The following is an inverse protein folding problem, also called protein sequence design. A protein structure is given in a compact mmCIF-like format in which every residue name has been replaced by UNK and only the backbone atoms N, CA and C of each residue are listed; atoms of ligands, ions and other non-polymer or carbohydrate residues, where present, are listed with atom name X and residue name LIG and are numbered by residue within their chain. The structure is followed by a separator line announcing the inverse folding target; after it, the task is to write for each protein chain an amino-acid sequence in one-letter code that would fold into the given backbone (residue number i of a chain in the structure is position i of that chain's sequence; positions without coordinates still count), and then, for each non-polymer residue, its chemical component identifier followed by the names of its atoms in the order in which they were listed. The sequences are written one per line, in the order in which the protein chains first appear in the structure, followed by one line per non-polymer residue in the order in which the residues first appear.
data_IF_059118628091
#
_entry.id   IF_059118628091
#
_cell.length_a   1.000
_cell.length_b   1.000
_cell.length_c   1.000
_cell.angle_alpha   90.00
_cell.angle_beta   90.00
_cell.angle_gamma   90.00
#
_symmetry.space_group_name_H-M   'P 1'
#
loop_
_entity.id
_entity.type
_entity.pdbx_description
1 polymer ?
#
# COMPACT_ATOMS: atom_id res chain seq x y z
N UNK A 1 10.96 14.19 -12.47
CA UNK A 1 11.02 12.78 -11.34
C UNK A 1 10.39 12.70 -10.23
N UNK A 2 10.49 13.87 -9.43
CA UNK A 2 9.66 13.93 -7.60
C UNK A 2 8.02 14.19 -8.18
N UNK A 3 7.81 14.22 -8.60
CA UNK A 3 6.22 14.39 -9.51
C UNK A 3 5.88 12.85 -10.14
N UNK A 4 6.34 12.22 -10.57
CA UNK A 4 6.16 11.19 -11.08
C UNK A 4 5.97 9.92 -10.07
N UNK A 5 6.72 10.10 -8.84
CA UNK A 5 6.91 9.19 -7.82
C UNK A 5 5.37 9.37 -6.94
N UNK A 6 5.21 11.41 -6.63
CA UNK A 6 4.07 11.52 -6.30
C UNK A 6 2.58 10.80 -6.79
N UNK A 7 2.75 11.10 -8.04
CA UNK A 7 1.79 10.37 -9.17
C UNK A 7 1.42 8.61 -9.04
N UNK A 8 2.67 7.70 -8.81
CA UNK A 8 2.49 6.24 -8.53
C UNK A 8 1.88 6.08 -6.94
N UNK A 9 2.45 6.88 -5.93
CA UNK A 9 2.11 6.81 -4.90
C UNK A 9 0.57 6.81 -5.11
N UNK A 10 -0.49 8.29 -5.51
CA UNK A 10 -1.65 8.44 -5.74
C UNK A 10 -2.13 6.95 -6.72
N UNK A 11 -1.36 6.63 -7.25
CA UNK A 11 -2.40 5.94 -8.06
C UNK A 11 -2.17 4.79 -7.28
N UNK A 12 -1.19 3.98 -6.47
CA UNK A 12 -1.58 3.19 -5.33
C UNK A 12 -2.25 3.25 -4.60
N UNK A 13 -2.58 4.68 -3.87
CA UNK A 13 -3.79 4.85 -3.02
C UNK A 13 -5.16 4.70 -3.80
N UNK A 14 -5.10 5.40 -4.91
CA UNK A 14 -6.43 4.90 -6.02
C UNK A 14 -7.00 4.25 -5.98
N UNK A 15 -5.93 2.67 -6.07
CA UNK A 15 -6.50 1.27 -6.55
C UNK A 15 -6.87 0.64 -4.73
N UNK A 16 -5.73 1.47 -4.17
CA UNK A 16 -6.02 1.06 -2.49
C UNK A 16 -7.76 1.70 -2.20
N UNK A 17 -8.04 2.58 -2.51
CA UNK A 17 -9.65 3.03 -2.08
C UNK A 17 -10.71 2.33 -3.25
N UNK A 18 -10.22 1.76 -4.16
CA UNK A 18 -11.36 0.52 -4.91
C UNK A 18 -11.45 -0.69 -4.40
N UNK A 19 -9.51 -1.00 -3.95
CA UNK A 19 -9.96 -2.72 -3.49
C UNK A 19 -10.33 -2.72 -2.06
N UNK A 20 -10.71 -1.58 -1.21
CA UNK A 20 -11.16 -1.50 0.12
C UNK A 20 -12.69 -1.62 -0.10
N UNK A 21 -12.94 -0.92 -1.16
CA UNK A 21 -14.68 -0.63 -1.49
C UNK A 21 -15.74 -1.79 -2.54
N UNK A 22 -14.69 -2.78 -3.10
CA UNK A 22 -14.72 -3.67 -3.82
C UNK A 22 -15.77 -4.92 -3.32
N UNK A 23 -15.80 -5.26 -2.18
CA UNK A 23 -16.57 -6.18 -1.18
C UNK A 23 -17.43 -5.18 -0.96
N UNK A 24 -18.03 -3.84 -0.76
CA UNK A 24 -19.36 -3.46 -0.24
C UNK A 24 -20.23 -2.99 -1.40
N UNK A 25 -19.92 -2.48 -2.71
CA UNK A 25 -20.43 -2.40 -3.97
C UNK A 25 -20.68 -3.90 -4.56
N UNK A 26 -19.77 -4.88 -4.34
CA UNK A 26 -20.85 -6.30 -4.83
C UNK A 26 -21.49 -7.00 -3.95
N UNK A 27 -21.81 -6.63 -2.79
CA UNK A 27 -22.24 -6.73 -1.33
C UNK A 27 -23.64 -7.80 -1.33
N UNK A 28 -24.57 -6.62 -2.33
CA UNK A 28 -26.06 -7.32 -2.03
C UNK A 28 -25.35 -8.46 -3.44
N UNK A 29 -24.93 -8.61 -4.35
CA UNK A 29 -24.90 -9.50 -5.02
C UNK A 29 -24.01 -11.38 -4.66
N UNK A 30 -23.17 -10.77 -3.65
CA UNK A 30 -22.57 -11.70 -3.13
C UNK A 30 -23.76 -12.33 -1.66
N UNK A 31 -23.87 -11.76 -1.23
CA UNK A 31 -25.42 -11.88 -0.25
C UNK A 31 -26.40 -12.53 -1.68
N UNK A 32 -26.88 -12.51 -2.12
CA UNK A 32 -27.76 -13.25 -3.05
C UNK A 32 -27.07 -14.67 -3.25
N UNK A 33 -26.11 -14.86 -4.00
CA UNK A 33 -24.94 -16.16 -4.36
C UNK A 33 -25.28 -17.13 -3.31
N UNK A 34 -24.81 -16.72 -2.45
CA UNK A 34 -24.34 -17.41 -1.19
C UNK A 34 -25.71 -17.66 -0.23
N UNK A 35 -26.63 -17.11 -0.49
CA UNK A 35 -27.91 -17.07 0.70
C UNK A 35 -27.32 -16.38 2.33
N UNK A 36 -26.00 -15.57 2.41
CA UNK A 36 -25.66 -14.64 3.23
C UNK A 36 -26.47 -13.96 4.03
N UNK A 37 -26.11 -14.44 5.84
CA UNK A 37 -26.90 -13.33 6.41
C UNK A 37 -26.48 -12.30 6.46
N UNK A 38 -27.06 -11.10 7.50
CA UNK A 38 -26.44 -9.53 7.30
C UNK A 38 -24.87 -9.60 8.67
N UNK A 39 -24.92 -10.74 9.15
CA UNK A 39 -24.04 -10.77 10.16
C UNK A 39 -22.45 -11.52 9.54
N UNK A 40 -23.05 -12.48 8.82
CA UNK A 40 -21.66 -13.13 7.72
C UNK A 40 -21.69 -11.87 6.63
N UNK A 41 -21.81 -11.15 6.07
CA UNK A 41 -21.53 -10.06 5.78
C UNK A 41 -20.75 -9.18 6.64
N UNK A 42 -21.25 -9.06 7.81
CA UNK A 42 -20.66 -8.07 8.37
C UNK A 42 -18.92 -8.45 8.75
N UNK A 43 -19.03 -9.46 8.82
CA UNK A 43 -17.57 -10.75 8.83
C UNK A 43 -16.51 -10.80 7.87
N UNK A 44 -17.24 -10.62 6.25
CA UNK A 44 -16.63 -10.55 5.28
C UNK A 44 -16.22 -9.03 4.97
N UNK A 45 -17.22 -7.87 5.32
CA UNK A 45 -16.51 -6.73 4.95
C UNK A 45 -15.42 -6.30 6.27
N UNK A 46 -15.54 -6.60 7.47
CA UNK A 46 -14.51 -6.74 8.34
C UNK A 46 -13.27 -7.41 8.45
N UNK A 47 -13.39 -8.41 7.56
CA UNK A 47 -11.87 -8.80 7.67
C UNK A 47 -10.79 -8.65 6.42
N UNK A 48 -11.00 -7.44 5.06
CA UNK A 48 -10.57 -6.63 5.09
C UNK A 48 -9.94 -6.09 6.05
N UNK A 49 -10.78 -5.59 6.71
CA UNK A 49 -10.27 -4.05 7.86
C UNK A 49 -9.04 -4.86 8.62
N UNK A 50 -9.84 -5.71 9.16
CA UNK A 50 -8.50 -6.46 10.26
C UNK A 50 -7.54 -6.61 9.55
N UNK A 51 -7.20 -7.58 8.07
CA UNK A 51 -6.11 -7.56 7.34
C UNK A 51 -5.08 -6.16 7.19
N UNK A 52 -5.97 -4.92 7.29
CA UNK A 52 -5.21 -3.83 6.47
C UNK A 52 -4.80 -3.17 8.07
N UNK A 53 -5.31 -3.54 9.28
CA UNK A 53 -4.82 -3.07 10.88
C UNK A 53 -3.11 -4.14 10.85
N UNK A 54 -3.53 -5.29 10.53
CA UNK A 54 -2.48 -6.57 11.18
C UNK A 54 -0.99 -6.14 10.09
N UNK A 55 -1.73 -5.66 8.58
CA UNK A 55 -0.73 -5.09 7.56
C UNK A 55 0.36 -4.07 7.99
N UNK A 56 -0.02 -3.21 9.10
CA UNK A 56 0.16 -1.56 8.76
C UNK A 56 0.81 -1.71 9.70
N UNK A 57 0.46 -2.46 11.16
CA UNK A 57 0.90 -3.25 12.22
C UNK A 57 2.45 -4.07 11.94
N UNK A 58 2.17 -5.08 11.16
CA UNK A 58 3.20 -6.08 10.72
C UNK A 58 4.68 -5.73 9.28
N UNK A 59 4.03 -4.77 8.77
CA UNK A 59 4.44 -4.70 8.06
C UNK A 59 5.23 -3.37 7.46
N UNK A 60 5.05 -2.12 8.38
CA UNK A 60 5.81 -0.86 9.15
C UNK A 60 6.95 -1.12 9.30
N UNK A 61 7.37 -2.36 10.47
CA UNK A 61 8.52 -2.60 11.26
C UNK A 61 9.63 -3.25 10.36
N UNK A 62 8.91 -4.09 9.05
CA UNK A 62 9.72 -4.80 8.24
C UNK A 62 10.39 -3.83 6.79
N UNK A 63 9.62 -2.58 7.00
CA UNK A 63 9.99 -1.44 5.78
C UNK A 63 11.18 -0.99 6.23
N UNK A 64 11.47 -0.88 7.80
CA UNK A 64 12.77 -0.28 8.25
C UNK A 64 14.09 -1.21 8.01
N UNK A 65 13.59 -3.12 8.05
CA UNK A 65 14.95 -3.33 7.95
C UNK A 65 15.27 -3.94 6.22
N UNK A 66 14.01 -4.30 5.32
CA UNK A 66 14.14 -4.53 3.67
C UNK A 66 14.34 -3.37 3.30
N UNK A 67 13.42 -2.33 3.28
CA UNK A 67 13.50 -0.81 2.80
C UNK A 67 12.65 -0.62 2.11
N UNK A 68 12.52 0.47 1.62
CA UNK A 68 10.24 0.65 1.47
C UNK A 68 9.99 0.06 -0.18
N UNK A 69 10.68 0.21 -1.10
CA UNK A 69 10.77 -0.44 -2.37
C UNK A 69 10.67 -1.71 -2.16
N UNK A 70 10.58 -2.90 -1.90
CA UNK A 70 11.05 -4.25 -1.45
C UNK A 70 9.30 -4.50 -1.02
N UNK A 71 9.20 -3.86 0.33
CA UNK A 71 8.22 -3.68 1.05
C UNK A 71 7.04 -3.47 0.26
N UNK A 72 6.77 -2.47 -0.32
CA UNK A 72 5.60 -2.11 -1.28
C UNK A 72 5.51 -2.77 -2.61
N UNK A 73 6.77 -3.25 -3.33
CA UNK A 73 6.18 -4.69 -4.28
C UNK A 73 5.53 -5.52 -3.27
N UNK A 74 6.40 -5.94 -2.41
CA UNK A 74 5.30 -7.40 -1.59
C UNK A 74 3.90 -6.89 -1.50
N UNK A 75 3.61 -5.62 -0.65
CA UNK A 75 2.57 -5.52 -0.56
C UNK A 75 1.81 -5.41 -1.53
N UNK A 76 1.71 -4.45 -2.86
CA UNK A 76 1.06 -4.57 -3.97
C UNK A 76 1.08 -6.04 -4.29
N UNK A 77 2.17 -6.88 -4.49
CA UNK A 77 1.76 -8.13 -4.97
C UNK A 77 0.76 -8.68 -3.89
N UNK A 78 0.62 -9.23 -2.64
CA UNK A 78 -0.38 -9.63 -1.68
C UNK A 78 -1.64 -9.01 -1.83
N UNK A 79 -1.86 -7.72 -2.11
CA UNK A 79 -3.24 -7.18 -2.51
C UNK A 79 -3.86 -7.40 -4.02
N UNK A 80 -2.56 -7.88 -5.26
CA UNK A 80 -3.08 -8.44 -6.33
C UNK A 80 -3.65 -9.81 -6.26
N UNK A 81 -2.45 -10.36 -5.15
CA UNK A 81 -3.03 -11.84 -5.66
C UNK A 81 -4.09 -12.14 -4.46
N UNK A 82 -4.95 -11.55 -3.42
CA UNK A 82 -5.96 -11.26 -2.85
C UNK A 82 -6.88 -11.13 -3.54
N UNK A 83 -6.98 -9.85 -4.07
CA UNK A 83 -8.21 -9.79 -5.33
C UNK A 83 -8.39 -10.88 -6.29
N UNK A 84 -6.97 -11.32 -6.91
CA UNK A 84 -7.63 -12.88 -7.73
C UNK A 84 -8.36 -13.87 -7.17
N UNK A 85 -7.48 -14.29 -6.00
CA UNK A 85 -8.27 -15.33 -5.09
C UNK A 85 -9.44 -15.05 -4.72
N UNK A 86 -9.96 -13.53 -4.51
CA UNK A 86 -11.27 -13.65 -4.61
C UNK A 86 -12.20 -13.82 -5.69
N UNK A 87 -11.92 -13.51 -6.95
CA UNK A 87 -12.71 -13.33 -7.95
C UNK A 87 -12.90 -15.51 -8.58
N UNK A 88 -12.37 -16.31 -7.69
CA UNK A 88 -12.32 -17.48 -7.97
C UNK A 88 -12.75 -18.13 -7.12
N UNK A 89 -13.36 -17.66 -5.91
CA UNK A 89 -13.91 -18.37 -5.22
C UNK A 89 -15.55 -19.45 -5.14
N UNK A 90 -15.72 -20.45 -4.88
CA UNK A 90 -16.61 -21.34 -4.63
C UNK A 90 -17.19 -21.52 -3.00
N UNK A 91 -17.09 -20.88 -2.35
CA UNK A 91 -17.24 -20.53 -0.97
C UNK A 91 -17.18 -19.42 -0.67
N UNK A 92 -18.29 -18.81 0.49
CA UNK A 92 -18.18 -17.70 1.40
C UNK A 92 -16.70 -17.20 2.25
N UNK A 93 -16.69 -18.66 2.60
CA UNK A 93 -15.42 -18.59 3.81
C UNK A 93 -13.95 -18.47 3.27
N UNK A 94 -13.60 -18.84 2.10
CA UNK A 94 -12.64 -18.24 1.13
C UNK A 94 -12.42 -16.88 0.71
N UNK A 95 -13.37 -16.35 0.28
CA UNK A 95 -13.70 -14.66 0.16
C UNK A 95 -12.91 -14.02 1.72
N UNK A 96 -13.86 -14.44 2.64
CA UNK A 96 -13.05 -13.53 4.15
C UNK A 96 -11.41 -13.23 3.80
N UNK A 97 -11.08 -15.18 3.78
CA UNK A 97 -9.45 -14.97 3.85
C UNK A 97 -8.56 -14.86 2.54
N UNK A 98 -8.98 -14.31 1.46
CA UNK A 98 -8.25 -13.67 0.64
C UNK A 98 -8.67 -12.10 0.80
N UNK A 99 -9.84 -11.64 1.56
CA UNK A 99 -10.03 -10.02 2.04
C UNK A 99 -9.05 -9.91 3.28
N UNK A 100 -9.02 -10.50 3.83
CA UNK A 100 -7.54 -10.65 4.57
C UNK A 100 -6.21 -10.43 4.47
N UNK A 101 -5.94 -11.53 3.41
CA UNK A 101 -4.25 -11.08 2.50
C UNK A 101 -4.62 -9.76 1.43
N UNK A 102 -5.54 -9.55 1.02
CA UNK A 102 -5.52 -8.18 0.00
C UNK A 102 -5.56 -6.95 1.12
N UNK A 103 -6.35 -7.03 2.76
CA UNK A 103 -5.85 -5.81 3.58
C UNK A 103 -4.44 -5.90 4.18
N UNK A 104 -4.22 -6.97 4.46
CA UNK A 104 -2.25 -7.11 4.65
C UNK A 104 -1.47 -6.23 3.27
N UNK A 105 -1.82 -6.34 2.13
CA UNK A 105 -1.00 -5.65 1.43
C UNK A 105 -1.74 -4.39 1.29
N UNK A 106 -2.99 -3.80 1.37
CA UNK A 106 -3.43 -2.46 1.61
C UNK A 106 -2.91 -1.33 2.79
N UNK A 107 -2.74 -2.62 3.70
CA UNK A 107 -2.26 -1.87 5.16
C UNK A 107 -0.53 -1.52 5.14
N UNK A 108 0.27 -2.53 4.12
CA UNK A 108 1.77 -2.32 4.00
C UNK A 108 2.11 -0.98 2.53
N UNK A 109 1.19 -0.77 1.83
CA UNK A 109 0.92 0.07 1.18
C UNK A 109 0.96 1.48 1.46
N UNK A 110 -0.21 2.03 2.18
CA UNK A 110 -0.37 3.08 3.25
C UNK A 110 0.39 3.35 3.97
N UNK A 111 1.48 2.71 4.56
CA UNK A 111 2.42 3.06 5.56
C UNK A 111 3.72 3.39 4.13
N UNK A 112 4.03 3.00 3.45
CA UNK A 112 5.39 2.68 2.65
C UNK A 112 5.02 4.21 1.75
N UNK A 113 3.94 3.73 1.13
CA UNK A 113 3.57 5.27 0.36
C UNK A 113 3.68 6.78 1.19
N UNK A 114 3.18 7.04 1.83
CA UNK A 114 3.38 7.98 2.99
C UNK A 114 4.50 8.54 2.75
N UNK A 115 5.57 7.56 3.51
CA UNK A 115 6.73 7.89 4.06
C UNK A 115 7.71 8.28 2.73
N UNK A 116 7.58 7.72 1.30
CA UNK A 116 8.37 7.52 0.10
C UNK A 116 7.46 8.85 -0.49
N UNK A 117 6.04 9.32 -0.38
CA UNK A 117 5.41 10.39 -1.28
C UNK A 117 6.32 11.65 -0.10
N UNK A 118 6.50 11.47 1.33
CA UNK A 118 7.36 12.67 1.82
C UNK A 118 8.66 13.14 1.61
N UNK A 119 9.52 12.14 1.30
CA UNK A 119 10.94 11.62 0.99
C UNK A 119 11.11 12.62 -0.12
N UNK A 120 10.28 12.09 -1.21
CA UNK A 120 10.86 12.53 -2.76
C UNK A 120 9.87 13.86 -2.73
N UNK A 121 9.23 14.48 -2.07
CA UNK A 121 8.99 15.84 -1.68
C UNK A 121 9.52 16.59 -1.40
N UNK A 122 10.04 18.32 -2.16
CA UNK A 122 10.48 19.35 -1.84
C UNK A 122 9.52 19.94 -0.62
N UNK A 123 10.10 20.55 0.22
CA UNK A 123 9.89 20.59 1.62
C UNK A 123 8.82 22.01 1.37
N UNK A 124 8.86 22.79 0.30
CA UNK A 124 7.73 23.71 -0.16
C UNK A 124 6.30 23.02 -0.85
N UNK A 125 6.12 21.94 -1.11
CA UNK A 125 5.12 21.24 -2.02
C UNK A 125 4.81 19.86 -1.38
N UNK A 126 5.43 19.97 -0.24
CA UNK A 126 5.20 18.31 0.76
C UNK A 126 3.79 17.93 1.31
N UNK A 127 3.40 19.21 1.76
CA UNK A 127 2.10 19.00 2.13
C UNK A 127 0.64 18.99 0.77
N UNK A 128 1.07 19.74 0.08
CA UNK A 128 0.03 19.39 -1.18
C UNK A 128 0.40 18.35 -1.93
N UNK A 129 1.90 17.22 -1.93
CA UNK A 129 2.13 16.14 -2.64
C UNK A 129 1.28 15.30 -1.60
N UNK A 130 0.72 15.33 -0.28
CA UNK A 130 0.40 14.27 0.45
C UNK A 130 -0.81 14.67 0.26
N UNK A 131 -1.35 15.61 0.61
CA UNK A 131 -3.08 15.89 -0.07
C UNK A 131 -3.10 15.21 -1.29
N UNK A 132 -2.60 15.56 -2.48
CA UNK A 132 -2.75 14.73 -3.95
C UNK A 132 -3.18 13.32 -3.52
N UNK A 133 -1.91 12.50 -2.73
CA UNK A 133 -1.41 11.11 -2.67
C UNK A 133 -2.63 10.72 -2.17
N UNK A 134 -3.51 11.57 -0.81
CA UNK A 134 -4.70 11.39 0.08
C UNK A 134 -5.96 11.42 -0.71
N UNK A 135 -6.25 12.28 -1.56
CA UNK A 135 -6.96 12.28 -2.37
C UNK A 135 -7.35 11.38 -3.22
N UNK A 136 -6.43 10.38 -3.74
CA UNK A 136 -6.39 9.06 -4.54
C UNK A 136 -7.33 8.17 -4.09
N UNK A 137 -7.24 7.96 -2.52
CA UNK A 137 -8.29 6.96 -2.20
C UNK A 137 -9.71 7.41 -2.23
N UNK A 138 -9.82 8.16 -2.22
CA UNK A 138 -11.52 9.03 -2.18
C UNK A 138 -11.52 8.76 -3.80
N UNK A 139 -10.82 9.62 -4.36
CA UNK A 139 -11.72 9.25 -5.88
C UNK A 139 -11.45 7.70 -6.74
N UNK A 140 -10.66 6.97 -6.08
CA UNK A 140 -10.28 5.65 -5.99
C UNK A 140 -11.79 4.96 -6.01
N UNK A 141 -12.20 5.28 -4.68
CA UNK A 141 -13.64 4.91 -4.11
C UNK A 141 -14.40 5.48 -4.86
N UNK A 142 -14.86 6.81 -5.24
CA UNK A 142 -16.15 6.83 -6.05
C UNK A 142 -15.39 6.27 -8.17
N UNK A 143 -14.73 6.49 -8.45
CA UNK A 143 -14.78 6.08 -9.73
C UNK A 143 -14.44 4.72 -9.70
N UNK A 144 -13.81 3.87 -8.62
CA UNK A 144 -13.99 2.44 -8.31
C UNK A 144 -15.45 1.83 -8.30
N UNK A 145 -16.38 2.58 -7.62
CA UNK A 145 -17.58 2.31 -7.71
C UNK A 145 -18.50 2.23 -8.88
N UNK A 146 -18.24 3.20 -9.46
CA UNK A 146 -19.14 3.65 -10.60
C UNK A 146 -18.40 2.50 -11.66
N UNK A 147 -17.13 1.99 -11.82
CA UNK A 147 -16.69 1.51 -12.16
C UNK A 147 -17.34 -0.41 -12.19
N UNK A 148 -17.55 -0.62 -10.75
CA UNK A 148 -17.75 -2.20 -10.27
C UNK A 148 -19.64 -2.33 -10.94
N UNK A 149 -20.10 -1.03 -10.25
CA UNK A 149 -21.91 -0.92 -11.03
C UNK A 149 -21.72 -1.53 -12.47
N UNK A 150 -20.69 -0.91 -13.19
CA UNK A 150 -21.31 -1.65 -14.60
C UNK A 150 -20.18 -2.78 -14.85
N UNK A 151 -19.27 -2.84 -14.42
CA UNK A 151 -19.01 -4.68 -14.33
C UNK A 151 -19.36 -5.68 -14.00
N UNK A 152 -20.19 -5.17 -12.78
CA UNK A 152 -20.64 -6.24 -12.44
C UNK A 152 -22.39 -6.51 -12.90
N UNK A 153 -22.96 -5.73 -13.27
CA UNK A 153 -24.51 -5.91 -14.24
C UNK A 153 -24.69 -6.70 -15.72
N UNK A 154 -23.05 -6.32 -15.86
CA UNK A 154 -22.56 -7.24 -17.14
C UNK A 154 -22.08 -8.25 -17.06
N UNK A 155 -20.86 -8.52 -15.96
CA UNK A 155 -20.22 -9.75 -15.86
C UNK A 155 -20.14 -10.22 -14.59
N UNK A 156 -21.36 -10.28 -13.93
CA UNK A 156 -21.22 -10.60 -12.71
C UNK A 156 -20.25 -9.71 -11.37
N UNK A 157 -19.96 -10.14 -10.57
CA UNK A 157 -19.50 -9.78 -8.72
C UNK A 157 -18.05 -9.64 -8.99
N UNK A 158 -17.87 -11.22 -9.91
CA UNK A 158 -16.33 -11.58 -9.80
C UNK A 158 -15.65 -10.68 -10.47
N UNK A 159 -15.84 -10.22 -12.18
CA UNK A 159 -15.49 -9.33 -13.02
C UNK A 159 -14.78 -8.35 -11.99
N UNK A 160 -15.47 -7.79 -10.96
CA UNK A 160 -14.92 -6.50 -10.08
C UNK A 160 -13.74 -6.86 -9.50
N UNK A 161 -13.49 -8.16 -9.02
CA UNK A 161 -12.20 -8.65 -8.15
C UNK A 161 -10.98 -8.71 -9.12
N UNK A 162 -11.60 -9.55 -10.11
CA UNK A 162 -10.78 -9.82 -11.40
C UNK A 162 -10.35 -8.12 -11.62
N UNK A 163 -11.00 -7.14 -12.21
CA UNK A 163 -10.69 -6.33 -12.75
C UNK A 163 -9.61 -5.78 -12.16
N UNK A 164 -9.87 -5.25 -10.38
CA UNK A 164 -8.90 -4.89 -9.46
C UNK A 164 -7.45 -5.38 -9.45
N UNK A 165 -7.75 -6.89 -9.65
CA UNK A 165 -6.26 -7.97 -9.45
C UNK A 165 -5.83 -7.77 -10.90
N UNK A 166 -6.10 -7.35 -11.87
CA UNK A 166 -5.12 -6.88 -13.57
C UNK A 166 -4.65 -5.33 -13.10
N UNK A 167 -5.42 -4.56 -12.83
CA UNK A 167 -5.21 -3.37 -12.90
C UNK A 167 -4.10 -2.86 -11.53
N UNK A 168 -3.86 -3.61 -10.26
CA UNK A 168 -3.47 -3.64 -9.51
C UNK A 168 -1.59 -4.67 -9.74
N UNK A 169 -2.01 -5.72 -10.20
CA UNK A 169 -1.05 -6.46 -11.12
C UNK A 169 -0.45 -5.59 -12.27
N UNK A 170 -0.79 -4.89 -13.28
CA UNK A 170 -0.50 -3.65 -14.46
C UNK A 170 0.52 -2.91 -13.30
N UNK A 171 0.01 -2.15 -12.16
CA UNK A 171 0.71 -1.69 -11.13
C UNK A 171 1.85 -1.68 -10.81
N UNK A 172 2.16 -3.20 -10.51
CA UNK A 172 3.22 -3.89 -9.67
C UNK A 172 4.11 -4.14 -10.96
N UNK A 173 3.70 -4.27 -12.12
CA UNK A 173 5.01 -3.84 -12.94
C UNK A 173 5.77 -2.92 -13.37
N UNK A 174 4.57 -1.39 -13.39
CA UNK A 174 5.04 -0.22 -13.55
C UNK A 174 6.58 0.19 -11.97
N UNK A 175 5.35 0.02 -11.01
CA UNK A 175 6.28 -0.31 -9.93
C UNK A 175 8.01 -0.79 -9.97
N UNK A 176 7.99 -1.73 -10.46
CA UNK A 176 9.31 -2.59 -10.45
C UNK A 176 10.01 -2.19 -11.04
N UNK A 177 9.90 -1.16 -12.41
CA UNK A 177 10.91 -0.62 -12.87
C UNK A 177 10.74 0.76 -12.61
N UNK A 178 10.15 1.50 -12.17
CA UNK A 178 10.23 2.42 -11.38
C UNK A 178 10.45 3.25 -10.33
N UNK A 179 9.91 2.46 -9.27
CA UNK A 179 9.81 2.50 -8.19
C UNK A 179 11.26 2.98 -7.36
N UNK A 180 11.50 4.17 -7.01
CA UNK A 180 13.15 4.48 -6.13
C UNK A 180 13.04 3.87 -4.70
N UNK A 181 13.97 3.50 -4.14
CA UNK A 181 14.03 3.20 -2.94
C UNK A 181 14.25 4.56 -1.90
N UNK A 182 13.68 4.16 -0.55
CA UNK A 182 13.79 5.25 0.46
C UNK A 182 15.12 6.47 0.76
N UNK A 183 15.13 7.25 0.59
CA UNK A 183 16.45 8.18 0.69
C UNK A 183 16.22 7.86 2.23
N UNK A 184 15.45 8.03 3.32
CA UNK A 184 16.38 7.77 4.44
C UNK A 184 16.56 6.45 4.58
N UNK A 185 15.91 5.14 3.90
CA UNK A 185 16.74 3.81 4.20
C UNK A 185 18.00 3.93 3.46
N UNK A 186 18.14 4.26 2.82
CA UNK A 186 19.54 4.47 1.52
C UNK A 186 20.90 5.16 2.69
N UNK A 187 20.63 6.13 3.21
CA UNK A 187 21.37 6.99 4.10
C UNK A 187 21.39 6.56 5.40
N UNK A 188 20.20 5.95 6.22
CA UNK A 188 20.29 5.05 7.55
C UNK A 188 20.79 3.98 7.82
N UNK A 189 20.50 3.27 6.74
CA UNK A 189 20.79 1.39 6.86
C UNK A 189 22.11 1.18 5.77
N UNK A 190 22.47 2.42 5.28
CA UNK A 190 23.44 2.30 4.43
C UNK A 190 23.51 0.67 3.88
N UNK A 191 22.82 -0.03 3.05
CA UNK A 191 22.90 -1.28 2.26
C UNK A 191 24.20 -1.45 1.24
N UNK A 192 24.54 -2.27 1.02
CA UNK A 192 25.91 -2.42 -0.60
C UNK A 192 24.86 -1.64 -1.51
N UNK A 193 26.11 -0.84 -2.14
CA UNK A 193 25.19 0.42 -3.01
C UNK A 193 25.00 1.59 -2.65
N UNK A 194 24.36 1.59 -1.43
CA UNK A 194 23.98 2.82 -1.15
C UNK A 194 24.13 4.14 -2.07
N UNK A 195 25.49 4.39 -1.97
CA UNK A 195 26.47 5.55 -2.41
C UNK A 195 26.21 5.90 -4.15
N UNK A 196 26.11 4.51 -4.94
CA UNK A 196 25.52 4.74 -5.84
C UNK A 196 24.14 4.94 -6.26
N UNK A 197 23.14 4.42 -5.55
CA UNK A 197 21.79 4.65 -5.67
C UNK A 197 21.56 5.64 -5.21
N UNK A 198 22.13 6.83 -4.43
CA UNK A 198 21.74 8.06 -3.78
C UNK A 198 22.28 8.72 -4.92
N UNK A 199 23.83 8.36 -5.55
CA UNK A 199 23.78 9.80 -6.38
C UNK A 199 23.27 9.33 -7.68
N UNK A 200 22.45 8.35 -8.27
CA UNK A 200 21.89 8.03 -9.20
C UNK A 200 20.14 9.10 -8.89
N UNK A 201 19.71 8.81 -7.47
CA UNK A 201 18.55 9.66 -7.40
C UNK A 201 18.63 11.00 -7.37
N UNK A 202 20.43 11.50 -6.64
CA UNK A 202 20.57 13.27 -6.86
C UNK A 202 20.73 13.36 -8.75
N UNK A 203 21.63 12.41 -9.29
CA UNK A 203 20.94 12.66 -10.60
C UNK A 203 19.54 13.04 -11.35
N UNK A 204 18.70 12.24 -10.80
CA UNK A 204 17.53 12.49 -11.31
C UNK A 204 16.66 13.95 -11.10
N UNK A 205 16.98 14.03 -10.03
CA UNK A 205 16.30 15.40 -9.34
C UNK A 205 17.04 16.62 -9.41
N UNK A 206 18.13 16.30 -9.95
CA UNK A 206 18.88 17.90 -10.82
C UNK A 206 20.07 17.91 -9.86
N UNK A 207 20.31 16.96 -8.93
CA UNK A 207 21.51 17.75 -7.47
C UNK A 207 23.10 17.31 -8.26
N UNK A 208 23.85 17.72 -7.57
CA UNK A 208 25.21 17.35 -7.47
C UNK A 208 25.01 15.93 -7.42
N UNK A 209 26.10 14.96 -7.76
CA UNK A 209 26.07 13.69 -8.09
C UNK A 209 27.17 13.34 -7.07
N UNK A 210 27.93 13.74 -6.35
CA UNK A 210 29.23 13.61 -5.22
C UNK A 210 28.91 13.19 -4.24
N UNK A 211 27.61 12.91 -3.74
CA UNK A 211 27.28 12.50 -2.12
C UNK A 211 27.95 11.06 -1.90
N UNK A 212 28.78 11.66 -0.56
CA UNK A 212 29.07 10.91 0.32
C UNK A 212 28.67 10.34 1.56
N UNK A 213 28.20 8.72 1.91
CA UNK A 213 27.35 8.64 2.91
C UNK A 213 28.00 9.21 4.15
N UNK A 214 27.62 9.26 4.97
CA UNK A 214 28.36 9.89 6.40
C UNK A 214 28.64 8.51 7.28
N UNK A 215 29.65 8.68 7.85
CA UNK A 215 30.22 7.31 8.45
C UNK A 215 29.04 6.73 9.17
N UNK A 216 29.32 5.69 9.66
CA UNK A 216 28.21 4.75 9.87
C UNK A 216 27.56 5.05 11.69
N UNK A 217 26.84 5.84 11.53
CA UNK A 217 27.25 6.12 13.33
C UNK A 217 26.32 4.62 13.88
N UNK A 218 26.93 4.23 14.85
CA UNK A 218 26.93 3.14 15.77
C UNK A 218 25.33 3.85 16.44
N UNK A 219 24.03 3.35 15.97
CA UNK A 219 22.46 3.86 17.01
C UNK A 219 23.38 3.12 18.43
N UNK A 220 23.75 4.06 19.68
CA UNK A 220 23.36 3.76 20.76
C UNK A 220 22.12 2.73 20.65
N UNK A 221 22.10 1.45 20.99
CA UNK A 221 20.67 0.77 21.44
C UNK A 221 20.21 1.44 23.10
N UNK A 222 19.50 2.15 23.22
CA UNK A 222 19.08 2.77 24.03
C UNK A 222 18.14 1.94 24.17
N UNK A 223 17.88 0.88 24.74
CA UNK A 223 16.41 -0.30 25.31
C UNK A 223 15.30 0.68 26.02
N UNK A 224 14.78 1.63 26.05
CA UNK A 224 14.17 2.31 26.78
C UNK A 224 13.17 1.29 26.53
N UNK A 225 12.69 0.61 28.14
CA UNK A 225 11.75 0.02 27.86
C UNK A 225 10.56 0.56 27.45
N UNK A 226 9.55 -0.27 27.18
CA UNK A 226 7.95 0.85 26.82
C UNK A 226 7.40 1.07 28.08
N UNK A 227 7.85 -0.18 29.12
CA UNK A 227 7.28 0.50 30.52
C UNK A 227 7.97 1.64 31.57
N UNK A 228 8.69 2.64 30.70
CA UNK A 228 8.88 3.57 30.81
C UNK A 228 8.39 5.01 30.05
N UNK A 229 7.16 4.64 28.98
CA UNK A 229 6.22 5.24 28.41
C UNK A 229 5.19 5.39 29.23
N UNK A 230 5.36 4.86 30.44
CA UNK A 230 3.67 4.76 31.25
C UNK A 230 4.39 5.05 33.07
N UNK A 231 5.42 5.31 32.87
CA UNK A 231 5.66 6.12 34.54
C UNK A 231 5.43 7.90 34.52
N UNK A 232 5.32 7.94 35.85
CA UNK A 232 4.47 9.04 36.13
C UNK A 232 5.32 10.77 36.13
N UNK A 233 5.87 10.39 35.38
CA UNK A 233 7.32 11.47 35.03
C UNK A 233 7.19 12.27 33.65
N UNK A 234 6.15 12.19 33.03
CA UNK A 234 6.01 12.80 31.78
C UNK A 234 4.51 13.30 31.67
#
# INVERSE_FOLDING_TARGET
YQWMIVVMAAIMNLLDGFDVLALAFTATAIRGEFGLTGIELGYLLSAGLFGMTAGSLFLAPLADKIGRRPLLLMAVSLSAIGMLGSAFISQYQWLGFWRVITGLGVGGILVGTNVITSEYSSRKWRSFAISVYAAGFGIGAVLGGMFAVMLQGEYGWRSVFLAGAILTGLLLVVLFIWLPESIDFLTSKQPKNAEVRLNLIAKKIGLSSDWKLPAKVEKVKSKLPISQLFSEKY
#
